data_IF_416609877887
#
_entry.id   IF_416609877887
#
_cell.length_a   1.000
_cell.length_b   1.000
_cell.length_c   1.000
_cell.angle_alpha   90.00
_cell.angle_beta   90.00
_cell.angle_gamma   90.00
#
_symmetry.space_group_name_H-M   'P 1'
#
loop_
_entity.id
_entity.type
_entity.pdbx_description
1 polymer ?
#
# COMPACT_ATOMS: atom_id res chain seq x y z
N UNK A 1 -11.42 19.17 5.47
CA UNK A 1 -11.71 17.98 4.55
C UNK A 1 -12.89 16.71 5.82
N UNK A 2 -13.56 17.78 6.49
CA UNK A 2 -13.99 16.51 7.52
C UNK A 2 -15.02 16.99 8.18
N UNK A 3 -16.62 17.55 7.72
CA UNK A 3 -17.23 18.03 8.22
C UNK A 3 -18.19 16.25 8.67
N UNK A 4 -18.39 15.28 7.33
CA UNK A 4 -19.39 14.81 6.94
C UNK A 4 -18.34 13.37 7.26
N UNK A 5 -16.99 13.26 7.39
CA UNK A 5 -16.59 11.93 7.66
C UNK A 5 -16.90 10.74 8.01
N UNK A 6 -17.78 11.07 9.47
CA UNK A 6 -18.74 9.72 10.44
C UNK A 6 -19.78 9.33 9.64
N UNK A 7 -20.10 9.91 8.61
CA UNK A 7 -20.80 9.18 7.62
C UNK A 7 -20.69 8.21 6.23
N UNK A 8 -19.12 8.12 6.33
CA UNK A 8 -18.75 7.49 5.02
C UNK A 8 -18.15 6.13 5.63
N UNK A 9 -19.17 5.25 6.66
CA UNK A 9 -18.92 3.68 6.83
C UNK A 9 -19.07 2.73 6.20
N UNK A 10 -20.29 2.85 5.49
CA UNK A 10 -20.79 1.63 5.01
C UNK A 10 -20.93 1.89 3.57
N UNK A 11 -20.19 1.03 3.12
CA UNK A 11 -19.56 1.31 1.55
C UNK A 11 -20.32 -0.06 0.98
N UNK A 12 -21.36 -0.49 1.36
CA UNK A 12 -22.22 -1.67 0.78
C UNK A 12 -21.40 -2.72 0.32
N UNK A 13 -20.36 -3.20 0.44
CA UNK A 13 -19.50 -4.52 0.71
C UNK A 13 -20.01 -5.63 1.13
N UNK A 14 -20.67 -6.80 0.91
CA UNK A 14 -21.02 -7.74 1.60
C UNK A 14 -19.80 -8.53 2.09
N UNK A 15 -19.61 -8.81 3.23
CA UNK A 15 -18.05 -9.54 4.08
C UNK A 15 -18.89 -10.52 4.27
N UNK A 16 -18.59 -11.82 4.16
CA UNK A 16 -19.01 -12.89 5.17
C UNK A 16 -17.50 -13.92 5.66
N UNK A 17 -17.22 -13.41 6.99
CA UNK A 17 -16.04 -13.68 7.74
C UNK A 17 -15.89 -15.67 8.09
N UNK A 18 -17.05 -15.84 7.77
CA UNK A 18 -17.24 -17.68 8.00
C UNK A 18 -16.27 -18.77 6.70
N UNK A 19 -16.54 -17.57 5.68
CA UNK A 19 -16.12 -18.16 4.36
C UNK A 19 -14.66 -17.99 3.92
N UNK A 20 -14.61 -16.06 4.52
CA UNK A 20 -13.56 -15.75 3.81
C UNK A 20 -12.86 -14.40 4.72
N UNK A 21 -11.54 -15.11 5.58
CA UNK A 21 -11.47 -14.54 6.75
C UNK A 21 -10.73 -12.74 6.22
N UNK A 22 -10.34 -13.31 5.13
CA UNK A 22 -9.85 -11.68 4.29
C UNK A 22 -10.63 -11.01 3.98
N UNK A 23 -11.81 -11.53 3.71
CA UNK A 23 -13.33 -10.33 3.46
C UNK A 23 -13.48 -9.32 4.54
N UNK A 24 -12.77 -9.20 5.56
CA UNK A 24 -13.27 -8.70 6.77
C UNK A 24 -11.70 -7.55 7.07
N UNK A 25 -11.25 -6.78 6.49
CA UNK A 25 -10.34 -5.72 6.39
C UNK A 25 -10.72 -4.42 6.41
N UNK A 26 -9.69 -3.42 7.11
CA UNK A 26 -10.46 -1.59 6.84
C UNK A 26 -10.61 -1.30 6.26
N UNK A 27 -11.07 -1.44 5.35
CA UNK A 27 -11.20 -1.42 3.59
C UNK A 27 -12.88 -1.69 3.79
N UNK A 28 -13.32 -2.84 4.47
CA UNK A 28 -14.86 -3.33 4.33
C UNK A 28 -15.73 -3.45 5.51
N UNK A 29 -14.39 -3.21 6.91
CA UNK A 29 -15.14 -3.18 8.04
C UNK A 29 -16.37 -1.54 7.84
N UNK A 30 -17.49 -1.88 8.96
CA UNK A 30 -18.32 -0.64 9.15
C UNK A 30 -18.32 0.09 10.34
N UNK A 31 -19.05 0.98 10.54
CA UNK A 31 -19.33 1.82 11.92
C UNK A 31 -18.03 2.28 12.37
N UNK A 32 -18.41 1.34 14.25
CA UNK A 32 -17.62 2.05 14.94
C UNK A 32 -16.13 0.80 15.06
N UNK A 33 -16.77 -0.43 14.30
CA UNK A 33 -15.56 -1.31 14.35
C UNK A 33 -14.11 -0.83 13.26
N UNK A 34 -14.84 0.06 11.88
CA UNK A 34 -14.21 0.45 10.96
C UNK A 34 -13.20 1.98 11.60
N UNK A 35 -14.04 2.69 12.56
CA UNK A 35 -13.46 3.68 12.76
C UNK A 35 -12.31 2.94 14.27
N UNK A 36 -12.43 1.70 14.70
CA UNK A 36 -11.33 2.02 15.57
C UNK A 36 -10.17 1.19 15.40
N UNK A 37 -10.48 0.80 13.90
CA UNK A 37 -9.18 0.08 13.58
C UNK A 37 -7.95 1.05 12.57
N UNK A 38 -9.31 2.33 12.04
CA UNK A 38 -8.28 3.50 11.54
C UNK A 38 -7.77 4.18 12.20
N UNK A 39 -8.53 4.61 13.49
CA UNK A 39 -7.64 4.87 14.50
C UNK A 39 -5.90 4.53 14.73
N UNK A 40 -6.05 2.64 14.54
CA UNK A 40 -4.90 2.28 14.91
C UNK A 40 -3.95 2.28 13.77
N UNK A 41 -4.48 2.24 12.58
CA UNK A 41 -3.54 2.60 11.20
C UNK A 41 -3.14 3.87 10.77
N UNK A 42 -3.65 5.13 11.09
CA UNK A 42 -3.57 6.17 11.19
C UNK A 42 -2.30 6.85 11.26
N UNK A 43 -1.92 6.65 12.59
CA UNK A 43 -0.44 7.14 12.75
C UNK A 43 0.95 6.61 11.66
N UNK A 44 0.56 5.41 11.55
CA UNK A 44 1.69 5.33 9.94
C UNK A 44 1.75 5.88 8.99
N UNK A 45 0.33 6.57 8.71
CA UNK A 45 0.58 7.30 7.58
C UNK A 45 0.63 9.04 7.93
N UNK A 46 1.18 9.11 8.89
CA UNK A 46 1.87 10.79 9.12
C UNK A 46 2.99 11.17 8.63
N UNK A 47 2.55 12.06 8.35
CA UNK A 47 4.04 13.42 7.46
C UNK A 47 5.35 12.76 7.68
N UNK A 48 5.60 12.30 9.22
CA UNK A 48 6.92 12.00 9.08
C UNK A 48 7.02 10.58 8.98
N UNK A 49 6.17 9.52 8.81
CA UNK A 49 6.30 8.50 8.72
C UNK A 49 6.85 8.17 7.07
N UNK A 50 5.95 8.80 6.46
CA UNK A 50 5.77 9.20 5.03
C UNK A 50 7.24 9.99 4.50
N UNK A 51 7.84 10.43 4.92
CA UNK A 51 9.18 10.97 5.37
C UNK A 51 10.12 9.86 5.00
N UNK A 52 10.23 8.95 6.17
CA UNK A 52 11.29 7.93 6.49
C UNK A 52 10.71 6.84 5.24
N UNK A 53 9.46 6.83 5.05
CA UNK A 53 9.51 5.84 3.59
C UNK A 53 10.24 6.39 2.27
N UNK A 54 10.01 7.89 2.31
CA UNK A 54 10.73 8.41 1.17
C UNK A 54 12.18 7.57 0.38
N UNK A 55 13.07 7.90 1.76
CA UNK A 55 14.42 7.14 0.97
C UNK A 55 13.95 5.83 0.91
N UNK A 56 13.69 4.80 1.28
CA UNK A 56 13.24 3.49 0.61
C UNK A 56 12.61 3.50 -0.80
N UNK A 57 11.54 4.37 -0.99
CA UNK A 57 10.73 4.71 -2.50
C UNK A 57 11.99 5.19 -2.98
N UNK A 58 12.75 6.01 -2.83
CA UNK A 58 14.13 6.50 -3.73
C UNK A 58 15.25 5.23 -3.80
N UNK A 59 15.65 4.48 -3.23
CA UNK A 59 16.29 3.27 -3.31
C UNK A 59 15.49 2.52 -4.36
N UNK A 60 14.18 2.05 -4.59
CA UNK A 60 13.52 1.54 -5.36
C UNK A 60 14.15 2.05 -6.59
N UNK A 61 14.19 3.39 -7.00
CA UNK A 61 13.92 4.15 -8.02
C UNK A 61 15.41 3.76 -8.88
N UNK A 62 16.07 3.94 -7.82
CA UNK A 62 17.66 3.35 -8.60
C UNK A 62 17.60 2.05 -8.94
N UNK A 63 17.18 1.11 -8.50
CA UNK A 63 16.94 -0.62 -8.69
C UNK A 63 16.24 -0.35 -10.12
N UNK A 64 15.19 0.47 -10.27
CA UNK A 64 14.49 0.46 -11.56
C UNK A 64 15.18 0.85 -12.02
N UNK A 65 16.14 2.09 -12.25
CA UNK A 65 17.62 2.39 -13.55
C UNK A 65 17.86 1.33 -14.10
N UNK A 66 18.65 0.51 -12.95
CA UNK A 66 19.08 -1.19 -13.38
C UNK A 66 18.75 -1.71 -14.10
N UNK A 67 17.23 -1.61 -13.91
CA UNK A 67 16.61 -2.95 -14.36
C UNK A 67 16.05 -2.43 -15.77
N UNK A 68 15.85 -0.93 -16.42
CA UNK A 68 15.72 -0.69 -17.60
C UNK A 68 16.89 -0.57 -18.67
N UNK A 69 17.74 -0.64 -17.82
CA UNK A 69 19.26 -0.23 -18.49
C UNK A 69 19.38 -1.95 -19.06
N UNK A 70 19.47 -2.80 -17.97
CA UNK A 70 19.85 -4.33 -18.79
C UNK A 70 18.64 -4.50 -19.74
N UNK A 71 17.45 -4.32 -19.35
CA UNK A 71 16.65 -4.31 -20.50
C UNK A 71 16.81 -3.68 -21.82
N UNK A 72 17.28 -2.39 -21.69
CA UNK A 72 18.02 -1.94 -22.91
C UNK A 72 18.77 -2.46 -23.51
N UNK A 73 20.06 -3.33 -23.17
CA UNK A 73 20.76 -4.28 -23.50
C UNK A 73 20.87 -5.07 -24.25
N UNK A 74 19.55 -5.75 -23.60
CA UNK A 74 18.76 -6.67 -24.62
C UNK A 74 18.32 -6.61 -26.21
N UNK A 75 18.06 -5.28 -26.10
CA UNK A 75 17.33 -5.19 -27.37
C UNK A 75 15.98 -6.15 -27.41
N UNK A 76 15.66 -6.11 -26.45
CA UNK A 76 13.93 -6.51 -25.97
C UNK A 76 12.84 -5.26 -25.75
N UNK A 77 11.54 -5.61 -26.68
CA UNK A 77 10.36 -4.92 -26.31
C UNK A 77 10.26 -4.87 -25.66
N UNK A 78 10.01 -3.62 -24.19
CA UNK A 78 10.08 -3.69 -22.89
C UNK A 78 8.55 -3.13 -22.82
N UNK A 79 7.98 -4.39 -22.28
CA UNK A 79 6.08 -3.80 -21.35
C UNK A 79 6.90 -2.89 -20.06
N UNK A 80 6.85 -1.59 -20.37
CA UNK A 80 7.02 -0.78 -19.31
C UNK A 80 5.95 -1.35 -18.15
N UNK A 81 4.48 -1.61 -18.67
CA UNK A 81 3.64 -1.55 -17.71
C UNK A 81 3.57 -2.43 -16.52
N UNK A 82 4.05 -3.71 -17.42
CA UNK A 82 4.54 -5.29 -16.38
C UNK A 82 5.72 -4.26 -15.76
N UNK A 83 6.88 -4.38 -16.04
CA UNK A 83 8.01 -3.64 -15.51
C UNK A 83 7.82 -3.29 -14.27
N UNK A 84 7.42 -1.62 -14.61
CA UNK A 84 6.71 -0.98 -13.29
C UNK A 84 5.68 -1.93 -12.20
N UNK A 85 4.94 -2.60 -12.98
CA UNK A 85 3.87 -3.19 -11.60
C UNK A 85 4.35 -4.05 -11.41
N UNK A 86 5.47 -5.00 -11.58
CA UNK A 86 6.09 -6.34 -10.62
C UNK A 86 7.21 -5.05 -9.57
N UNK A 87 7.61 -4.54 -10.11
CA UNK A 87 8.48 -3.59 -9.18
C UNK A 87 8.13 -2.77 -8.20
N UNK A 88 6.78 -2.13 -8.52
CA UNK A 88 6.08 -1.41 -7.13
C UNK A 88 5.52 -2.08 -6.40
N UNK A 89 4.94 -3.23 -6.58
CA UNK A 89 4.45 -4.28 -6.11
C UNK A 89 4.95 -4.96 -5.07
N UNK A 90 6.37 -5.07 -5.91
CA UNK A 90 7.30 -6.06 -4.21
C UNK A 90 7.97 -5.23 -3.45
N UNK A 91 8.06 -4.12 -3.75
CA UNK A 91 8.78 -3.06 -3.14
C UNK A 91 7.73 -1.92 -2.39
N UNK A 92 6.34 -1.43 -2.67
CA UNK A 92 5.23 -1.51 -2.02
C UNK A 92 5.20 -2.03 -0.69
N UNK A 93 5.10 -3.59 -1.14
CA UNK A 93 5.15 -4.88 -0.16
C UNK A 93 6.14 -4.60 0.81
N UNK A 94 7.52 -4.56 0.69
CA UNK A 94 8.16 -4.34 1.86
C UNK A 94 8.48 -2.95 2.18
N UNK A 95 8.20 -1.91 1.66
CA UNK A 95 7.05 -0.34 2.67
C UNK A 95 6.13 -0.49 3.58
N UNK A 96 5.42 -1.66 2.95
CA UNK A 96 4.24 -1.68 3.79
C UNK A 96 4.21 -2.95 5.16
N UNK A 97 5.15 -3.88 4.86
CA UNK A 97 5.29 -5.02 5.62
C UNK A 97 6.47 -4.46 6.97
N UNK A 98 7.30 -2.99 6.53
CA UNK A 98 8.14 -2.60 7.28
C UNK A 98 8.29 -1.43 8.49
N UNK A 99 7.09 -1.19 8.27
CA UNK A 99 6.47 -0.53 8.89
C UNK A 99 6.21 -0.18 10.24
N UNK A 100 6.30 -2.07 10.76
CA UNK A 100 6.33 -2.88 11.87
C UNK A 100 7.15 -3.53 12.34
N UNK A 101 9.02 -3.15 11.70
CA UNK A 101 9.88 -3.83 11.95
C UNK A 101 10.89 -2.69 12.41
N UNK A 102 10.38 -1.95 13.31
CA UNK A 102 11.34 -1.16 14.07
C UNK A 102 10.36 -0.52 14.94
N UNK A 103 10.04 -1.37 15.82
CA UNK A 103 9.16 -1.30 17.74
C UNK A 103 9.76 -2.37 17.91
#
# INVERSE_FOLDING_TARGET
>A
MTKRFQYFTDYGIYVNKEIDLLSDHLLTLMGSAWKNMRSKFTPTFTSGRMKMMFNTVLDCSKEYVIVINNIFQSHEALDVKEVLGRLTTDKIGLCALVLNAIV
#
